data_IF_401629473154
#
_entry.id   IF_401629473154
#
_cell.length_a   1.000
_cell.length_b   1.000
_cell.length_c   1.000
_cell.angle_alpha   90.00
_cell.angle_beta   90.00
_cell.angle_gamma   90.00
#
_symmetry.space_group_name_H-M   'P 1'
#
loop_
_entity.id
_entity.type
_entity.pdbx_description
1 polymer ?
#
# COMPACT_ATOMS: atom_id res chain seq x y z
N UNK A 1 4.47 -10.90 32.58
CA UNK A 1 4.21 -9.42 32.54
C UNK A 1 4.81 -8.58 31.25
N UNK A 2 4.80 -9.14 30.10
CA UNK A 2 5.52 -8.80 28.70
C UNK A 2 4.72 -7.30 28.28
N UNK A 3 6.07 -6.08 28.86
CA UNK A 3 5.57 -5.12 28.24
C UNK A 3 5.64 -5.05 26.99
N UNK A 4 5.23 -4.60 25.98
CA UNK A 4 5.17 -4.21 24.20
C UNK A 4 5.27 -3.28 24.47
N UNK A 5 6.86 -2.92 23.81
CA UNK A 5 7.73 -1.54 23.30
C UNK A 5 7.07 -1.67 22.24
N UNK A 6 6.09 -0.05 22.14
CA UNK A 6 4.97 0.25 21.44
C UNK A 6 6.12 1.44 20.90
N UNK A 7 7.40 0.88 19.64
CA UNK A 7 7.71 2.02 19.34
C UNK A 7 6.61 2.04 18.03
N UNK A 8 6.12 3.56 17.86
CA UNK A 8 5.06 3.76 16.65
C UNK A 8 5.00 2.89 15.43
N UNK A 9 4.15 1.92 15.47
CA UNK A 9 4.61 0.96 14.38
C UNK A 9 3.40 2.05 13.01
N UNK A 10 3.79 1.58 12.26
CA UNK A 10 3.41 2.20 10.87
C UNK A 10 1.91 1.69 10.41
N UNK A 11 0.92 2.57 10.28
CA UNK A 11 -0.18 2.09 10.28
C UNK A 11 -0.47 0.78 9.79
N UNK A 12 0.35 0.67 8.57
CA UNK A 12 0.33 -0.88 7.41
C UNK A 12 1.00 -1.72 8.02
N UNK A 13 1.37 -2.05 9.74
CA UNK A 13 1.99 -2.76 10.60
C UNK A 13 1.08 -3.18 11.84
N UNK A 14 0.03 -2.26 12.07
CA UNK A 14 -0.97 -2.94 12.49
C UNK A 14 -1.88 -3.93 12.04
N UNK A 15 -2.35 -5.20 13.24
CA UNK A 15 -3.30 -6.44 12.56
C UNK A 15 -4.95 -5.36 12.11
N UNK A 16 -5.25 -5.95 10.78
CA UNK A 16 -6.68 -5.17 10.47
C UNK A 16 -7.71 -5.39 11.36
N UNK A 17 -8.25 -4.72 11.58
CA UNK A 17 -9.13 -4.75 12.92
C UNK A 17 -10.78 -5.33 11.96
N UNK A 18 -11.31 -6.12 12.30
CA UNK A 18 -12.93 -6.58 11.89
C UNK A 18 -13.76 -6.58 13.20
N UNK A 19 -15.58 -5.67 12.91
CA UNK A 19 -16.28 -5.39 13.66
C UNK A 19 -17.43 -6.13 13.14
N UNK A 20 -18.31 -6.68 14.06
CA UNK A 20 -19.75 -7.30 13.65
C UNK A 20 -20.67 -6.14 13.92
N UNK A 21 -21.07 -5.43 13.08
CA UNK A 21 -22.26 -4.77 13.12
C UNK A 21 -23.83 -4.72 13.29
N UNK A 22 -23.96 -6.05 13.07
CA UNK A 22 -25.39 -6.40 13.13
C UNK A 22 -25.38 -8.23 13.37
N UNK A 23 -26.24 -9.04 13.79
CA UNK A 23 -26.27 -10.01 14.06
C UNK A 23 -25.71 -10.66 15.14
N UNK A 24 -25.86 -12.04 15.21
CA UNK A 24 -25.30 -12.99 16.50
C UNK A 24 -24.61 -14.34 15.39
N UNK A 25 -23.19 -13.65 15.49
CA UNK A 25 -22.17 -15.11 14.44
C UNK A 25 -21.86 -16.28 15.57
N UNK A 26 -22.50 -17.23 15.26
CA UNK A 26 -21.43 -18.21 16.08
C UNK A 26 -20.09 -18.67 16.32
N UNK A 27 -19.01 -19.25 16.64
CA UNK A 27 -17.97 -19.48 17.11
C UNK A 27 -17.54 -19.92 15.76
N UNK A 28 -17.95 -20.59 15.32
CA UNK A 28 -18.11 -21.67 13.73
C UNK A 28 -17.61 -20.68 12.75
N UNK A 29 -18.53 -19.69 12.61
CA UNK A 29 -19.14 -19.07 11.55
C UNK A 29 -17.60 -17.78 11.50
N UNK A 30 -17.73 -17.63 12.96
CA UNK A 30 -16.15 -16.34 13.00
C UNK A 30 -15.50 -17.19 12.95
N UNK A 31 -14.80 -18.31 13.31
CA UNK A 31 -13.61 -19.20 12.71
C UNK A 31 -13.24 -19.18 11.28
N UNK A 32 -14.69 -19.59 10.28
CA UNK A 32 -14.59 -19.69 8.79
C UNK A 32 -14.18 -18.12 8.39
N UNK A 33 -14.73 -17.13 8.96
CA UNK A 33 -14.66 -16.06 8.46
C UNK A 33 -13.11 -15.37 8.65
N UNK A 34 -12.57 -15.42 9.52
CA UNK A 34 -11.45 -15.04 9.99
C UNK A 34 -10.57 -15.70 9.31
N UNK A 35 -10.60 -16.82 8.69
CA UNK A 35 -9.61 -18.04 8.34
C UNK A 35 -10.07 -17.19 6.63
N UNK A 36 -10.89 -17.14 5.71
CA UNK A 36 -11.31 -16.54 4.31
C UNK A 36 -10.26 -15.55 4.19
N UNK A 37 -10.34 -14.47 5.47
CA UNK A 37 -10.15 -13.18 5.02
C UNK A 37 -8.64 -13.21 5.59
N UNK A 38 -8.28 -14.11 6.22
CA UNK A 38 -6.79 -14.24 7.06
C UNK A 38 -6.06 -14.59 5.60
N UNK A 39 -6.52 -15.82 4.38
CA UNK A 39 -6.08 -15.97 3.44
C UNK A 39 -6.08 -15.24 2.23
N UNK A 40 -7.07 -14.33 2.31
CA UNK A 40 -7.29 -13.43 0.97
C UNK A 40 -6.23 -12.21 1.53
N UNK A 41 -5.97 -11.86 2.26
CA UNK A 41 -5.36 -10.70 3.08
C UNK A 41 -4.07 -11.01 2.78
N UNK A 42 -3.65 -12.30 3.21
CA UNK A 42 -1.78 -12.93 3.23
C UNK A 42 -1.51 -12.90 1.54
N UNK A 43 -2.85 -13.22 0.88
CA UNK A 43 -2.35 -13.90 -0.77
C UNK A 43 -2.25 -12.39 -1.05
N UNK A 44 -3.20 -11.30 -0.80
CA UNK A 44 -2.59 -9.37 -1.47
C UNK A 44 -1.75 -9.05 -0.98
N UNK A 45 -1.06 -9.00 0.52
CA UNK A 45 -0.17 -8.13 1.23
C UNK A 45 1.03 -9.19 0.36
N UNK A 46 1.28 -10.72 -0.04
CA UNK A 46 2.38 -10.93 -1.16
C UNK A 46 2.16 -10.21 -2.54
N UNK A 47 1.25 -10.45 -2.58
CA UNK A 47 1.01 -10.12 -3.99
C UNK A 47 1.22 -8.29 -4.01
N UNK A 48 1.17 -7.21 -3.06
CA UNK A 48 1.77 -5.73 -2.61
C UNK A 48 2.95 -5.59 -2.97
N UNK A 49 3.60 -5.78 -3.75
CA UNK A 49 4.78 -5.33 -4.75
C UNK A 49 5.06 -4.10 -5.15
N UNK A 50 5.13 -3.07 -4.39
CA UNK A 50 5.15 -1.67 -4.88
C UNK A 50 6.54 -1.67 -5.85
N UNK A 51 6.40 -1.18 -6.92
CA UNK A 51 7.34 -1.20 -7.85
C UNK A 51 8.21 0.08 -7.67
N UNK A 52 9.47 -0.65 -7.31
CA UNK A 52 10.71 0.07 -7.19
C UNK A 52 10.51 1.13 -8.36
N UNK A 53 10.59 2.53 -8.05
CA UNK A 53 11.05 3.69 -9.26
C UNK A 53 12.20 3.41 -9.97
N UNK A 54 12.02 2.27 -11.02
CA UNK A 54 13.46 2.08 -11.75
C UNK A 54 14.00 3.14 -12.77
N UNK A 55 15.25 3.84 -11.77
CA UNK A 55 15.37 5.01 -12.52
C UNK A 55 16.98 4.82 -13.37
N UNK A 56 16.51 4.79 -15.08
CA UNK A 56 17.31 4.23 -15.75
C UNK A 56 18.68 5.21 -15.58
N UNK A 57 19.98 4.49 -15.93
CA UNK A 57 21.49 5.23 -15.61
C UNK A 57 21.23 6.29 -16.79
N UNK A 58 19.99 6.88 -17.73
CA UNK A 58 20.08 7.89 -18.60
C UNK A 58 19.23 9.43 -18.06
N UNK A 59 18.34 8.82 -16.60
CA UNK A 59 17.43 9.38 -15.96
C UNK A 59 18.68 9.86 -14.97
N UNK A 60 19.55 9.44 -14.77
CA UNK A 60 20.47 9.56 -13.45
C UNK A 60 21.64 10.16 -13.80
N UNK A 61 22.00 10.15 -15.31
CA UNK A 61 23.10 11.06 -15.84
C UNK A 61 22.32 12.35 -16.68
N UNK A 62 21.00 12.54 -16.52
CA UNK A 62 20.43 13.57 -17.42
C UNK A 62 20.51 14.88 -15.98
N UNK A 63 21.97 15.27 -16.01
CA UNK A 63 21.70 16.48 -15.32
C UNK A 63 20.99 17.83 -15.41
N UNK A 64 20.64 18.57 -14.27
CA UNK A 64 19.76 19.58 -14.26
C UNK A 64 19.27 20.70 -15.33
N UNK A 65 19.46 20.50 -16.54
CA UNK A 65 20.23 21.54 -17.49
C UNK A 65 18.84 21.12 -18.53
N UNK A 66 17.81 19.99 -18.23
CA UNK A 66 16.24 20.26 -18.53
C UNK A 66 15.64 19.68 -17.58
N UNK A 67 14.23 19.95 -17.17
CA UNK A 67 13.16 20.01 -16.33
C UNK A 67 12.69 18.73 -17.54
N UNK A 68 11.57 17.70 -16.81
CA UNK A 68 10.60 16.61 -17.64
C UNK A 68 9.48 17.28 -17.98
N UNK A 69 9.25 17.03 -19.31
CA UNK A 69 8.01 17.97 -20.05
C UNK A 69 6.79 17.55 -18.41
N UNK A 70 6.15 18.47 -18.36
CA UNK A 70 4.97 18.30 -18.23
C UNK A 70 3.84 18.09 -18.91
N UNK A 71 3.58 16.60 -18.47
CA UNK A 71 2.38 16.15 -18.83
C UNK A 71 0.92 16.64 -18.48
N UNK A 72 0.66 17.14 -17.48
CA UNK A 72 -0.82 17.87 -17.19
C UNK A 72 -0.69 19.28 -17.58
N UNK A 73 -0.20 19.58 -18.19
CA UNK A 73 -0.49 21.10 -19.56
C UNK A 73 -0.93 20.05 -21.04
N UNK A 74 -2.05 20.89 -21.50
CA UNK A 74 -2.68 20.52 -22.85
C UNK A 74 -1.71 20.94 -23.78
N UNK A 75 -1.63 19.86 -25.04
CA UNK A 75 -0.70 20.24 -26.22
C UNK A 75 -1.32 21.67 -26.70
N UNK A 76 -0.52 22.67 -26.47
CA UNK A 76 -0.73 24.17 -27.51
C UNK A 76 -0.59 25.58 -26.45
N UNK A 77 -0.09 25.62 -25.55
CA UNK A 77 0.57 26.15 -24.81
C UNK A 77 2.30 26.88 -24.45
N UNK A 78 3.08 25.72 -25.49
CA UNK A 78 4.40 26.27 -25.46
C UNK A 78 5.00 27.11 -26.74
N UNK A 79 4.96 28.32 -26.24
CA UNK A 79 5.72 28.77 -27.07
C UNK A 79 6.78 30.00 -26.17
N UNK A 80 8.19 29.15 -26.97
CA UNK A 80 9.49 29.13 -27.40
C UNK A 80 10.42 28.59 -25.85
#
# INVERSE_FOLDING_TARGET
MTEHDARSAAPDELPPTLEIVRGDATEEELAALIAVIGDAYASEAAEAVAEEPRVSAWMRTQRDLRRPLRRDIPWGRFSG
#
